data_IF_026318529573
#
_entry.id   IF_026318529573
#
_cell.length_a   1.000
_cell.length_b   1.000
_cell.length_c   1.000
_cell.angle_alpha   90.00
_cell.angle_beta   90.00
_cell.angle_gamma   90.00
#
_symmetry.space_group_name_H-M   'P 1'
#
loop_
_entity.id
_entity.type
_entity.pdbx_description
1 polymer ?
#
# COMPACT_ATOMS: atom_id res chain seq x y z
N UNK A 1 -5.20 22.31 18.89
CA UNK A 1 -5.92 21.05 18.92
C UNK A 1 -5.05 20.70 17.85
N UNK A 2 -4.79 19.00 18.12
CA UNK A 2 -4.02 18.11 16.73
C UNK A 2 -5.38 17.55 16.34
N UNK A 3 -5.05 17.73 14.91
CA UNK A 3 -6.09 17.49 13.90
C UNK A 3 -6.06 16.07 13.31
N UNK A 4 -4.56 15.88 13.10
CA UNK A 4 -4.13 14.59 12.43
C UNK A 4 -2.69 13.92 13.15
N UNK A 5 -2.46 12.14 13.47
CA UNK A 5 -0.93 12.30 14.03
C UNK A 5 -0.68 11.24 12.95
N UNK A 6 0.34 11.42 12.43
CA UNK A 6 1.45 10.53 11.76
C UNK A 6 2.54 9.74 12.32
N UNK A 7 2.72 8.47 12.26
CA UNK A 7 4.09 7.58 12.97
C UNK A 7 4.53 7.34 11.30
N UNK A 8 5.59 7.36 11.45
CA UNK A 8 6.77 6.77 10.39
C UNK A 8 7.60 5.50 11.26
N UNK A 9 8.23 4.75 10.42
CA UNK A 9 9.18 3.17 10.38
C UNK A 9 10.55 4.35 10.77
N UNK A 10 11.52 3.70 10.96
CA UNK A 10 12.78 3.71 10.84
C UNK A 10 13.17 4.20 9.55
N UNK A 11 12.59 3.91 8.46
CA UNK A 11 13.34 4.23 7.61
C UNK A 11 12.67 5.58 6.89
N UNK A 12 11.91 6.36 7.89
CA UNK A 12 10.62 7.75 7.74
C UNK A 12 9.57 7.78 6.96
N UNK A 13 9.14 5.96 6.63
CA UNK A 13 8.24 6.10 5.78
C UNK A 13 7.07 5.98 6.79
N UNK A 14 5.74 6.54 6.18
CA UNK A 14 4.51 6.82 7.13
C UNK A 14 3.35 5.05 7.38
N UNK A 15 3.76 4.90 8.69
CA UNK A 15 2.91 3.98 9.14
C UNK A 15 1.52 3.46 9.79
N UNK A 16 0.91 4.60 10.07
CA UNK A 16 0.32 5.38 10.84
C UNK A 16 -0.35 6.70 10.21
N UNK A 17 -1.40 6.53 9.95
CA UNK A 17 -2.58 8.16 9.66
C UNK A 17 -3.75 7.57 10.24
N UNK A 18 -3.60 8.70 11.18
CA UNK A 18 -5.07 8.93 11.96
C UNK A 18 -5.72 10.50 12.89
N UNK A 19 -6.50 10.75 12.58
CA UNK A 19 -7.52 11.70 12.97
C UNK A 19 -7.71 12.00 14.75
N UNK A 20 -7.47 12.71 15.48
CA UNK A 20 -8.38 12.92 16.81
C UNK A 20 -9.20 12.03 17.24
N UNK A 21 -8.37 11.19 18.06
CA UNK A 21 -9.31 9.62 18.80
C UNK A 21 -9.07 8.20 17.77
N UNK A 22 -8.26 8.49 17.29
CA UNK A 22 -8.32 7.37 16.62
C UNK A 22 -9.32 7.24 15.26
N UNK A 23 -9.82 8.16 14.85
CA UNK A 23 -10.59 7.91 13.71
C UNK A 23 -9.62 7.78 12.56
N UNK A 24 -10.49 7.58 11.85
CA UNK A 24 -9.66 7.45 10.37
C UNK A 24 -8.40 7.00 10.31
N UNK A 25 -8.40 5.97 10.99
CA UNK A 25 -6.78 5.18 11.29
C UNK A 25 -6.57 4.60 9.88
N UNK A 26 -5.56 4.97 9.03
CA UNK A 26 -5.25 3.77 8.06
C UNK A 26 -3.57 3.40 8.72
N UNK A 27 -3.31 2.62 8.34
CA UNK A 27 -2.15 1.71 8.75
C UNK A 27 -1.45 1.18 7.33
N UNK A 28 0.24 1.33 7.14
CA UNK A 28 0.70 0.98 6.19
C UNK A 28 1.74 0.22 6.45
N UNK A 29 1.92 -1.37 5.66
CA UNK A 29 2.91 -2.08 6.12
C UNK A 29 3.48 -1.29 4.15
N UNK A 30 4.90 -2.38 4.20
CA UNK A 30 6.24 -2.24 3.25
C UNK A 30 7.37 -3.62 3.42
N UNK A 31 7.42 -3.83 2.16
CA UNK A 31 7.82 -5.08 2.47
C UNK A 31 9.58 -4.78 2.27
N UNK A 32 10.69 -5.49 2.41
CA UNK A 32 11.97 -4.82 3.19
C UNK A 32 12.42 -4.82 1.50
N UNK A 33 12.31 -5.41 0.77
CA UNK A 33 12.54 -5.85 -0.80
C UNK A 33 12.03 -4.39 -1.37
N UNK A 34 11.01 -3.84 -1.01
CA UNK A 34 10.09 -2.58 -1.78
C UNK A 34 9.11 -3.49 -2.74
N UNK A 35 8.69 -4.64 -3.18
CA UNK A 35 8.33 -5.29 -3.90
C UNK A 35 6.43 -5.28 -3.81
N UNK A 36 6.23 -4.99 -2.80
CA UNK A 36 5.19 -4.91 -2.54
C UNK A 36 4.58 -3.71 -0.87
N UNK A 37 3.39 -2.98 -1.14
CA UNK A 37 3.08 -2.11 0.25
C UNK A 37 1.61 -3.19 0.41
N UNK A 38 1.15 -2.60 2.04
CA UNK A 38 -0.29 -3.46 2.17
C UNK A 38 -0.85 -1.90 2.88
N UNK A 39 -1.97 -1.44 2.30
CA UNK A 39 -2.85 -0.51 3.30
C UNK A 39 -4.24 -1.36 3.93
N UNK A 40 -4.28 -0.93 5.21
CA UNK A 40 -5.35 -1.32 6.06
C UNK A 40 -6.22 -0.27 6.37
N UNK A 41 -7.62 0.12 5.89
CA UNK A 41 -8.55 0.78 5.76
C UNK A 41 -9.25 1.09 7.53
N UNK A 42 -9.78 1.76 7.90
CA UNK A 42 -10.21 1.80 9.24
C UNK A 42 -11.45 1.10 9.18
N UNK A 43 -11.91 0.36 8.30
CA UNK A 43 -13.17 0.08 8.03
C UNK A 43 -13.01 -1.63 8.21
N UNK A 44 -11.23 -2.14 8.03
CA UNK A 44 -10.57 -3.54 8.20
C UNK A 44 -10.63 -3.78 6.57
N UNK A 45 -10.62 -2.97 5.32
CA UNK A 45 -10.80 -3.85 4.54
C UNK A 45 -9.00 -3.39 4.21
N UNK A 46 -8.38 -3.78 3.26
CA UNK A 46 -6.91 -4.46 2.92
C UNK A 46 -6.50 -4.03 1.22
N UNK A 47 -5.55 -3.49 1.55
CA UNK A 47 -4.86 -3.26 -0.39
C UNK A 47 -3.90 -3.07 -0.60
N UNK A 48 -3.56 -3.96 -1.63
CA UNK A 48 -1.96 -5.13 -1.67
C UNK A 48 -1.68 -3.98 -3.05
N UNK A 49 -0.42 -3.54 -3.37
CA UNK A 49 0.17 -2.88 -4.26
C UNK A 49 1.42 -3.55 -4.34
N UNK A 50 1.43 -4.64 -5.62
CA UNK A 50 2.93 -4.87 -5.81
C UNK A 50 3.37 -4.33 -7.13
N UNK A 51 5.05 -4.00 -7.15
CA UNK A 51 5.88 -3.42 -8.03
C UNK A 51 6.78 -4.10 -8.34
N UNK A 52 7.26 -3.70 -9.66
CA UNK A 52 8.27 -4.29 -10.46
C UNK A 52 9.27 -3.75 -10.90
N UNK A 53 10.75 -4.33 -10.72
CA UNK A 53 11.56 -2.84 -11.19
C UNK A 53 12.24 -3.72 -12.64
N UNK A 54 12.04 -3.02 -13.62
CA UNK A 54 12.39 -3.45 -14.89
C UNK A 54 13.88 -2.17 -15.40
N UNK A 55 14.51 -2.81 -15.90
CA UNK A 55 16.13 -2.19 -16.22
C UNK A 55 16.51 -1.67 -15.36
N UNK A 56 15.64 -1.82 -14.14
CA UNK A 56 16.58 -0.44 -13.14
C UNK A 56 15.46 0.56 -12.59
N UNK A 57 14.74 0.91 -13.27
CA UNK A 57 13.37 1.69 -12.99
C UNK A 57 12.46 0.94 -12.32
N UNK A 58 12.60 1.56 -11.30
CA UNK A 58 11.85 0.98 -9.98
C UNK A 58 10.24 1.48 -10.32
N UNK A 59 9.06 1.18 -9.31
CA UNK A 59 7.97 1.49 -9.06
C UNK A 59 6.44 0.99 -10.07
N UNK A 60 7.51 0.20 -11.37
CA UNK A 60 5.92 -0.46 -12.20
C UNK A 60 5.13 -1.21 -11.14
N UNK A 61 3.95 -0.71 -10.98
CA UNK A 61 2.77 -1.08 -10.32
C UNK A 61 1.94 -2.53 -11.69
N UNK A 62 2.32 -3.47 -10.96
CA UNK A 62 1.86 -4.83 -11.67
C UNK A 62 0.78 -5.23 -11.44
N UNK A 63 0.22 -4.69 -9.83
CA UNK A 63 -0.95 -5.81 -9.64
C UNK A 63 -1.21 -5.14 -7.95
N UNK A 64 -2.65 -4.81 -8.42
CA UNK A 64 -3.53 -4.26 -7.05
C UNK A 64 -4.75 -4.94 -6.52
N UNK A 65 -4.79 -5.81 -5.44
CA UNK A 65 -5.75 -6.57 -4.66
C UNK A 65 -6.03 -5.63 -3.60
N UNK A 66 -7.71 -5.71 -3.72
CA UNK A 66 -8.17 -5.16 -2.75
C UNK A 66 -9.09 -6.08 -1.72
N UNK A 67 -8.87 -6.39 -0.92
CA UNK A 67 -10.02 -7.21 0.39
C UNK A 67 -10.30 -6.51 1.29
N UNK A 68 -11.72 -6.79 1.55
CA UNK A 68 -12.59 -6.51 2.12
C UNK A 68 -12.53 -7.14 3.78
N UNK A 69 -13.11 -6.51 4.97
CA UNK A 69 -13.01 -6.45 6.27
C UNK A 69 -12.83 -7.75 7.06
N UNK A 70 -13.69 -9.35 5.67
CA UNK A 70 -13.88 -10.50 5.87
C UNK A 70 -12.64 -11.55 5.25
N UNK A 71 -11.74 -10.76 4.76
CA UNK A 71 -10.27 -10.92 4.39
C UNK A 71 -10.66 -11.68 2.80
N UNK A 72 -11.77 -11.52 1.99
CA UNK A 72 -12.45 -11.77 1.14
C UNK A 72 -11.55 -10.85 -0.40
N UNK A 73 -11.17 -11.27 -1.84
CA UNK A 73 -10.76 -10.74 -2.60
C UNK A 73 -11.81 -10.18 -3.51
N UNK A 74 -12.14 -8.96 -2.62
CA UNK A 74 -13.26 -8.02 -3.49
C UNK A 74 -12.57 -7.36 -5.10
N UNK A 75 -11.82 -7.17 -5.45
CA UNK A 75 -11.11 -6.57 -6.43
C UNK A 75 -9.76 -7.00 -7.08
N UNK A 76 -9.02 -7.67 -8.18
CA UNK A 76 -7.94 -7.02 -8.41
C UNK A 76 -7.46 -6.84 -9.78
N UNK A 77 -6.45 -5.95 -9.82
CA UNK A 77 -6.22 -5.24 -11.15
C UNK A 77 -4.76 -5.77 -11.77
N UNK A 78 -4.56 -6.23 -12.86
CA UNK A 78 -2.89 -6.62 -13.26
C UNK A 78 -2.68 -5.56 -13.98
N UNK A 79 -1.75 -5.51 -14.67
CA UNK A 79 -0.85 -4.65 -15.41
C UNK A 79 0.53 -5.30 -15.68
N UNK A 80 0.67 -5.87 -17.19
CA UNK A 80 1.82 -6.13 -17.53
C UNK A 80 2.54 -5.19 -18.31
N UNK A 81 3.91 -4.83 -17.96
CA UNK A 81 4.88 -4.87 -18.57
C UNK A 81 6.17 -5.34 -19.34
N UNK A 82 6.45 -4.90 -21.18
CA UNK A 82 7.04 -5.44 -21.49
C UNK A 82 8.08 -5.08 -21.28
N UNK A 83 9.78 -5.62 -21.59
CA UNK A 83 11.22 -5.59 -21.23
C UNK A 83 11.55 -4.30 -20.97
N UNK A 84 11.23 -3.75 -22.16
CA UNK A 84 11.58 -2.16 -21.79
C UNK A 84 10.42 -1.00 -21.19
N UNK A 85 10.04 -1.85 -20.66
CA UNK A 85 9.55 -1.36 -19.55
C UNK A 85 8.15 0.01 -19.82
N UNK A 86 7.26 -0.72 -21.15
CA UNK A 86 6.21 -0.27 -21.34
C UNK A 86 4.85 -0.83 -21.40
N UNK A 87 3.63 -0.52 -20.74
CA UNK A 87 2.43 -1.39 -20.69
C UNK A 87 1.71 -1.75 -22.27
#
# INVERSE_FOLDING_TARGET
>A
MRFATYTYDTQGRMVVTEHAGEVERYVSGYSTDGSHTHVTDPLGSQYTHNFQTILGAMGNRTKEERFDSGNNLAKTQQREYDALNRL
#
